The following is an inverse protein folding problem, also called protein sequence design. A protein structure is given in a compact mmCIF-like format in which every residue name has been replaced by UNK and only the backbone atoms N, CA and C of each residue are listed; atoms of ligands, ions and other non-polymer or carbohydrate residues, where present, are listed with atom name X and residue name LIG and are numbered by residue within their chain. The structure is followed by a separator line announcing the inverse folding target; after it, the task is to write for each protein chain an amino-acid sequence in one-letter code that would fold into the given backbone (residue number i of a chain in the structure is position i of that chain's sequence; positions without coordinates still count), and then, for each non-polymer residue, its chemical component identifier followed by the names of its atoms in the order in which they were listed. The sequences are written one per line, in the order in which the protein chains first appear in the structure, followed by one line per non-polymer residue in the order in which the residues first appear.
data_IF_882127297846
#
_entry.id   IF_882127297846
#
_cell.length_a   1.000
_cell.length_b   1.000
_cell.length_c   1.000
_cell.angle_alpha   90.00
_cell.angle_beta   90.00
_cell.angle_gamma   90.00
#
_symmetry.space_group_name_H-M   'P 1'
#
loop_
_entity.id
_entity.type
_entity.pdbx_description
1 polymer ?
#
# COMPACT_ATOMS: atom_id res chain seq x y z
N UNK A 1 33.75 24.02 19.16
CA UNK A 1 32.78 23.75 17.59
C UNK A 1 32.02 22.43 17.94
N UNK A 2 30.54 22.51 18.02
CA UNK A 2 30.18 21.95 17.73
C UNK A 2 29.18 20.92 16.31
N UNK A 3 30.37 20.35 16.11
CA UNK A 3 29.50 19.38 14.83
C UNK A 3 29.16 17.67 14.97
N UNK A 4 27.98 18.31 15.44
CA UNK A 4 27.12 16.87 15.82
C UNK A 4 25.91 17.33 14.76
N UNK A 5 26.12 17.35 13.51
CA UNK A 5 25.05 17.39 12.68
C UNK A 5 25.39 15.98 11.46
N UNK A 6 26.52 15.41 11.77
CA UNK A 6 26.79 15.15 9.72
C UNK A 6 26.90 13.86 9.70
N UNK A 7 26.34 12.59 10.53
CA UNK A 7 26.53 11.31 10.88
C UNK A 7 24.73 10.58 10.89
N UNK A 8 24.13 10.67 9.61
CA UNK A 8 23.29 9.45 9.33
C UNK A 8 24.28 8.20 9.21
N UNK A 9 24.41 7.44 10.51
CA UNK A 9 25.07 6.30 11.11
C UNK A 9 25.40 5.36 9.57
N UNK A 10 26.48 5.06 8.78
CA UNK A 10 26.81 4.86 7.91
C UNK A 10 26.34 3.07 7.73
N UNK A 11 25.86 2.55 9.03
CA UNK A 11 25.30 1.43 9.40
C UNK A 11 23.95 1.30 8.71
N UNK A 12 23.53 2.25 8.79
CA UNK A 12 21.77 2.47 8.09
C UNK A 12 22.07 2.24 6.41
N UNK A 13 22.83 2.70 6.02
CA UNK A 13 23.41 2.67 4.62
C UNK A 13 23.46 1.25 3.88
N UNK A 14 24.42 0.78 5.09
CA UNK A 14 24.33 -1.09 4.92
C UNK A 14 23.19 -1.73 4.99
N UNK A 15 22.25 -1.15 5.39
CA UNK A 15 21.19 -1.97 5.64
C UNK A 15 20.32 -1.80 4.50
N UNK A 16 20.24 -0.55 4.19
CA UNK A 16 19.47 0.05 2.86
C UNK A 16 19.25 -1.52 1.79
N UNK A 17 20.16 -2.12 1.19
CA UNK A 17 19.49 -2.86 0.47
C UNK A 17 18.76 -4.15 0.47
N UNK A 18 19.20 -5.03 1.91
CA UNK A 18 18.41 -5.53 2.60
C UNK A 18 17.14 -5.53 2.65
N UNK A 19 16.86 -4.17 3.37
CA UNK A 19 15.53 -3.48 3.56
C UNK A 19 15.02 -3.40 2.44
N UNK A 20 15.19 -2.88 1.56
CA UNK A 20 14.52 -2.52 0.23
C UNK A 20 14.13 -4.10 -0.75
N UNK A 21 15.39 -5.13 -0.67
CA UNK A 21 14.63 -6.32 -1.11
C UNK A 21 13.81 -7.08 0.02
N UNK A 22 13.51 -7.28 1.39
CA UNK A 22 12.96 -7.35 2.07
C UNK A 22 10.98 -6.80 1.48
N UNK A 23 11.14 -5.16 1.60
CA UNK A 23 10.18 -4.78 1.42
C UNK A 23 9.75 -4.90 -0.21
N UNK A 24 10.84 -5.30 -1.24
CA UNK A 24 10.19 -5.09 -2.21
C UNK A 24 9.58 -6.56 -2.37
N UNK A 25 10.45 -7.68 -1.90
CA UNK A 25 9.86 -8.89 -1.73
C UNK A 25 8.18 -8.97 -0.68
N UNK A 26 7.98 -8.57 0.24
CA UNK A 26 6.70 -8.24 0.63
C UNK A 26 5.90 -7.78 -0.01
N UNK A 27 6.12 -6.81 -0.95
CA UNK A 27 5.11 -5.70 -1.46
C UNK A 27 4.76 -6.72 -2.84
N UNK A 28 5.62 -7.53 -3.45
CA UNK A 28 5.13 -8.41 -4.93
C UNK A 28 4.37 -9.46 -3.89
N UNK A 29 4.52 -10.31 -2.46
CA UNK A 29 3.36 -10.81 -1.71
C UNK A 29 2.55 -10.68 -1.68
N UNK A 30 2.51 -9.52 -1.21
CA UNK A 30 1.04 -8.80 -1.02
C UNK A 30 0.36 -8.41 -2.17
N UNK A 31 0.68 -8.08 -3.76
CA UNK A 31 0.41 -7.61 -4.45
C UNK A 31 -0.18 -9.19 -5.48
N UNK A 32 0.44 -10.14 -4.96
CA UNK A 32 0.42 -11.70 -5.45
C UNK A 32 -0.91 -11.94 -4.76
N UNK A 33 -0.99 -11.10 -3.05
CA UNK A 33 -2.19 -12.16 -2.31
C UNK A 33 -3.47 -11.84 -2.88
N UNK A 34 -3.33 -9.67 -3.22
CA UNK A 34 -4.38 -9.11 -3.28
C UNK A 34 -4.88 -9.34 -4.82
N UNK A 35 -4.17 -9.59 -6.39
CA UNK A 35 -5.01 -9.85 -7.59
C UNK A 35 -5.86 -11.13 -6.71
N UNK A 36 -5.18 -12.66 -5.78
CA UNK A 36 -5.86 -13.52 -5.84
C UNK A 36 -7.32 -13.33 -4.67
N UNK A 37 -7.02 -12.26 -4.10
CA UNK A 37 -7.83 -12.05 -3.03
C UNK A 37 -9.31 -11.33 -4.04
N UNK A 38 -8.90 -10.36 -5.09
CA UNK A 38 -9.78 -9.88 -6.05
C UNK A 38 -10.81 -10.88 -6.87
N UNK A 39 -9.88 -11.68 -7.32
CA UNK A 39 -10.38 -13.19 -7.99
C UNK A 39 -11.26 -13.67 -6.82
N UNK A 40 -10.88 -14.23 -5.90
CA UNK A 40 -11.85 -14.57 -5.07
C UNK A 40 -13.47 -14.10 -4.73
N UNK A 41 -13.35 -12.49 -4.74
CA UNK A 41 -14.21 -11.97 -4.71
C UNK A 41 -14.69 -11.98 -5.45
N UNK A 42 -14.65 -11.57 -6.97
CA UNK A 42 -15.57 -12.12 -8.11
C UNK A 42 -16.08 -13.13 -8.39
N UNK A 43 -14.96 -14.38 -7.87
CA UNK A 43 -15.51 -15.89 -7.76
C UNK A 43 -16.94 -15.51 -7.14
N UNK A 44 -17.21 -15.23 -5.72
CA UNK A 44 -18.10 -15.37 -4.78
C UNK A 44 -19.47 -14.70 -5.35
N UNK A 45 -18.87 -13.05 -5.87
CA UNK A 45 -20.04 -12.26 -6.45
C UNK A 45 -20.86 -13.26 -7.31
N UNK A 46 -19.89 -13.87 -8.55
CA UNK A 46 -20.87 -14.41 -9.49
C UNK A 46 -21.71 -16.16 -8.59
N UNK A 47 -20.99 -16.83 -7.97
CA UNK A 47 -21.56 -17.63 -7.16
C UNK A 47 -22.66 -16.59 -6.85
N UNK A 48 -22.63 -16.44 -5.95
CA UNK A 48 -24.64 -15.41 -5.52
C UNK A 48 -25.29 -14.79 -6.28
N UNK A 49 -24.75 -15.55 -7.37
CA UNK A 49 -25.84 -14.70 -8.59
C UNK A 49 -25.60 -13.59 -9.16
N UNK A 50 -24.79 -12.78 -8.91
CA UNK A 50 -24.88 -11.16 -9.34
C UNK A 50 -24.75 -11.47 -10.95
N UNK A 51 -25.12 -10.51 -11.92
CA UNK A 51 -25.04 -10.05 -13.11
C UNK A 51 -23.74 -9.70 -13.06
N UNK A 52 -22.72 -9.91 -14.12
CA UNK A 52 -21.57 -9.67 -14.46
C UNK A 52 -21.07 -8.07 -14.76
N UNK A 53 -22.70 -7.43 -15.18
CA UNK A 53 -21.86 -5.89 -15.47
C UNK A 53 -21.92 -5.75 -14.06
N UNK A 54 -22.57 -6.03 -12.59
CA UNK A 54 -22.32 -5.02 -11.82
C UNK A 54 -21.44 -5.75 -10.50
N UNK A 55 -20.55 -7.24 -11.37
CA UNK A 55 -19.48 -7.56 -10.49
C UNK A 55 -18.71 -7.10 -11.12
N UNK A 56 -18.27 -6.53 -11.93
CA UNK A 56 -16.81 -6.03 -12.58
C UNK A 56 -16.14 -4.75 -11.81
N UNK A 57 -17.74 -3.72 -11.88
CA UNK A 57 -17.12 -2.24 -11.04
C UNK A 57 -16.83 -2.86 -9.43
N UNK A 58 -18.11 -3.57 -8.75
CA UNK A 58 -17.31 -3.90 -7.37
C UNK A 58 -16.12 -4.31 -7.46
N UNK A 59 -15.75 -5.41 -7.85
CA UNK A 59 -14.77 -6.33 -8.09
C UNK A 59 -13.55 -5.10 -8.34
N UNK A 60 -13.75 -3.49 -9.01
CA UNK A 60 -12.57 -2.67 -9.47
C UNK A 60 -12.80 -1.85 -8.13
N UNK A 61 -13.73 -1.49 -8.25
CA UNK A 61 -13.99 -0.76 -6.36
C UNK A 61 -13.20 -1.51 -5.22
N UNK A 62 -13.09 -2.70 -5.02
CA UNK A 62 -12.51 -3.85 -3.87
C UNK A 62 -11.05 -3.75 -4.30
N UNK A 63 -10.58 -3.52 -5.32
CA UNK A 63 -9.16 -3.70 -5.39
C UNK A 63 -8.64 -2.50 -5.31
N UNK A 64 -9.36 -0.74 -5.82
CA UNK A 64 -8.83 0.09 -5.55
C UNK A 64 -9.04 0.59 -4.10
N UNK A 65 -9.78 0.19 -2.84
CA UNK A 65 -9.78 0.56 -1.83
C UNK A 65 -8.56 -0.43 -1.06
N UNK A 66 -8.09 -1.50 -1.57
CA UNK A 66 -6.95 -2.18 -0.80
C UNK A 66 -5.58 -1.79 -1.77
N UNK A 67 -5.88 -0.33 -2.53
CA UNK A 67 -4.52 -0.17 -3.64
C UNK A 67 -3.71 0.38 -2.90
N UNK A 68 -2.70 0.16 -2.43
CA UNK A 68 -1.02 0.29 -1.67
C UNK A 68 -1.39 2.52 -2.61
N UNK A 69 -1.25 2.77 -3.59
CA UNK A 69 -1.52 3.88 -3.91
C UNK A 69 -2.38 5.20 -3.37
N UNK A 70 -3.48 4.31 -3.35
CA UNK A 70 -4.67 5.02 -2.37
C UNK A 70 -4.63 5.11 -0.93
N UNK A 71 -3.96 4.31 -0.06
CA UNK A 71 -4.03 3.82 1.12
C UNK A 71 -2.79 4.84 1.64
N UNK A 72 -1.95 5.17 0.59
CA UNK A 72 -0.10 6.10 0.79
C UNK A 72 -0.82 7.95 0.98
N UNK A 73 -1.47 7.58 -0.47
CA UNK A 73 -2.66 8.60 -0.98
C UNK A 73 -3.37 9.32 0.81
N UNK A 74 -4.22 8.64 0.97
CA UNK A 74 -4.90 8.72 2.30
C UNK A 74 -3.97 8.82 3.87
N UNK A 75 -3.16 8.45 3.57
CA UNK A 75 -2.09 7.81 5.00
C UNK A 75 -1.69 9.28 5.02
N UNK A 76 -0.49 10.10 3.58
CA UNK A 76 -0.03 10.85 3.42
C UNK A 76 -0.76 12.10 3.69
N UNK A 77 -2.07 12.16 2.99
CA UNK A 77 -2.88 13.34 3.11
C UNK A 77 -3.41 13.37 4.59
N UNK A 78 -3.38 12.59 5.28
CA UNK A 78 -4.10 12.54 7.14
C UNK A 78 -3.35 13.22 7.95
N UNK A 79 -1.94 12.64 7.64
CA UNK A 79 -0.78 13.68 7.84
C UNK A 79 -0.06 14.96 7.90
N UNK A 80 -0.52 15.25 6.55
CA UNK A 80 0.00 16.45 5.99
C UNK A 80 -1.61 17.24 6.18
N UNK A 81 -2.67 17.07 6.73
CA UNK A 81 -3.93 17.85 7.15
C UNK A 81 -3.41 17.94 8.64
N UNK A 82 -3.07 17.19 9.62
CA UNK A 82 -2.85 17.35 11.07
C UNK A 82 -1.77 18.40 11.06
N UNK A 83 -1.11 19.03 10.49
CA UNK A 83 0.41 19.61 10.73
C UNK A 83 0.13 21.04 10.39
N UNK A 84 -1.12 21.52 9.45
CA UNK A 84 -1.55 23.07 9.09
C UNK A 84 -2.48 22.93 9.90
N UNK A 85 -3.25 23.05 10.81
CA UNK A 85 -3.77 23.07 12.12
C UNK A 85 -3.20 23.87 13.37
N UNK A 86 -2.41 24.01 13.15
CA UNK A 86 -1.28 24.45 14.49
C UNK A 86 -0.65 25.53 13.81
N UNK A 87 -1.28 26.94 13.51
CA UNK A 87 -0.79 27.86 13.16
C UNK A 87 -1.98 29.19 13.55
#
# INVERSE_FOLDING_TARGET
MSDRGGRLPVVLLEFLPSLAARFGWDFLRYQARRKRGVRAFRRELLRSGMPKDRVEPLAQAYHEIGSVRRLLRTGLGSSLSRGLRKV
#
